data_IF_761819567718
#
_entry.id   IF_761819567718
#
_cell.length_a   1.000
_cell.length_b   1.000
_cell.length_c   1.000
_cell.angle_alpha   90.00
_cell.angle_beta   90.00
_cell.angle_gamma   90.00
#
_symmetry.space_group_name_H-M   'P 1'
#
loop_
_entity.id
_entity.type
_entity.pdbx_description
1 polymer ?
#
# COMPACT_ATOMS: atom_id res chain seq x y z
N UNK A 1 39.23 20.77 -4.08
CA UNK A 1 38.79 19.50 -3.29
C UNK A 1 39.28 18.74 -2.27
N UNK A 2 40.58 19.38 -1.81
CA UNK A 2 40.89 18.37 -0.33
C UNK A 2 39.91 19.57 0.43
N UNK A 3 40.15 20.58 0.76
CA UNK A 3 39.52 21.83 1.60
C UNK A 3 37.76 21.60 1.62
N UNK A 4 37.39 21.06 0.19
CA UNK A 4 35.85 20.80 0.13
C UNK A 4 35.29 19.41 1.25
N UNK A 5 35.97 18.31 0.77
CA UNK A 5 36.51 16.95 1.12
C UNK A 5 36.23 16.84 2.76
N UNK A 6 37.26 17.59 3.43
CA UNK A 6 37.58 17.96 4.85
C UNK A 6 36.27 18.29 5.76
N UNK A 7 35.39 19.44 4.76
CA UNK A 7 34.51 20.52 5.45
C UNK A 7 33.16 19.16 5.21
N UNK A 8 32.95 18.11 3.94
CA UNK A 8 31.64 17.38 3.03
C UNK A 8 30.99 16.75 4.21
N UNK A 9 31.23 16.42 5.74
CA UNK A 9 30.74 15.55 6.51
C UNK A 9 29.84 14.24 6.17
N UNK A 10 29.16 13.52 6.68
CA UNK A 10 28.53 12.49 6.31
C UNK A 10 27.52 13.23 5.07
N UNK A 11 27.55 12.42 4.13
CA UNK A 11 26.65 12.17 2.85
C UNK A 11 25.30 12.14 3.29
N UNK A 12 24.72 12.99 3.18
CA UNK A 12 22.72 13.04 3.45
C UNK A 12 21.85 12.93 2.38
N UNK A 13 20.80 12.90 2.40
CA UNK A 13 19.71 13.52 1.67
C UNK A 13 20.32 15.54 1.84
N UNK A 14 20.24 15.73 3.01
CA UNK A 14 20.05 17.07 3.09
C UNK A 14 21.58 17.99 2.61
N UNK A 15 22.55 16.87 3.05
CA UNK A 15 24.05 17.47 2.53
C UNK A 15 24.29 16.81 0.44
N UNK A 16 23.71 16.10 0.05
CA UNK A 16 23.92 15.99 -1.13
C UNK A 16 24.68 17.28 -2.16
N UNK A 17 23.99 18.32 -1.54
CA UNK A 17 24.27 20.07 -2.11
C UNK A 17 26.17 19.74 -2.17
N UNK A 18 26.63 19.36 -1.15
CA UNK A 18 28.36 20.13 -0.44
C UNK A 18 28.62 18.37 -1.20
N UNK A 19 28.52 17.45 -1.39
CA UNK A 19 28.77 16.17 -2.21
C UNK A 19 29.04 16.42 -3.75
N UNK A 20 28.18 17.05 -3.93
CA UNK A 20 27.78 17.46 -5.47
C UNK A 20 29.14 18.41 -5.52
N UNK A 21 29.16 19.56 -4.88
CA UNK A 21 30.14 21.08 -5.46
C UNK A 21 31.63 19.99 -5.59
N UNK A 22 31.61 19.15 -3.95
CA UNK A 22 32.79 18.63 -4.48
C UNK A 22 33.50 17.56 -5.67
N UNK A 23 32.73 16.75 -5.82
CA UNK A 23 32.04 15.99 -7.44
C UNK A 23 33.00 17.03 -8.52
N UNK A 24 31.56 17.51 -8.63
CA UNK A 24 32.10 18.89 -9.66
C UNK A 24 33.54 19.65 -9.80
N UNK A 25 33.99 19.62 -8.05
CA UNK A 25 35.34 20.24 -8.27
C UNK A 25 36.46 19.31 -8.64
N UNK A 26 36.32 17.91 -8.45
CA UNK A 26 37.64 16.99 -8.81
C UNK A 26 37.51 16.67 -10.22
N UNK A 27 35.52 16.90 -10.77
CA UNK A 27 35.80 16.34 -12.41
C UNK A 27 36.50 17.36 -13.09
N UNK A 28 36.58 18.50 -12.58
CA UNK A 28 37.29 19.64 -13.44
C UNK A 28 38.88 19.42 -13.28
N UNK A 29 39.20 18.80 -12.62
CA UNK A 29 40.89 18.36 -12.00
C UNK A 29 41.40 17.70 -13.65
N UNK A 30 42.63 18.20 -13.72
CA UNK A 30 43.29 17.13 -14.76
C UNK A 30 43.74 15.99 -14.58
N UNK A 31 43.99 14.95 -15.28
CA UNK A 31 44.32 13.66 -14.64
C UNK A 31 45.60 13.50 -13.62
N UNK A 32 46.74 14.65 -14.35
CA UNK A 32 47.48 14.84 -13.45
C UNK A 32 47.80 15.33 -12.06
N UNK A 33 46.63 16.12 -11.97
CA UNK A 33 46.04 16.68 -10.56
C UNK A 33 45.66 15.71 -9.71
N UNK A 34 44.63 15.20 -10.21
CA UNK A 34 43.89 13.60 -9.84
C UNK A 34 44.70 13.01 -9.02
N UNK A 35 45.76 12.14 -9.43
CA UNK A 35 47.20 11.67 -8.91
C UNK A 35 47.48 12.22 -7.62
N UNK A 36 47.80 13.63 -7.85
CA UNK A 36 48.97 14.19 -6.86
C UNK A 36 47.43 14.12 -5.60
N UNK A 37 46.87 14.14 -5.78
CA UNK A 37 45.52 14.39 -4.32
C UNK A 37 46.00 13.02 -3.70
N UNK A 38 45.91 13.14 -2.22
CA UNK A 38 46.53 12.30 -1.23
C UNK A 38 45.11 10.76 -1.24
N UNK A 39 45.69 9.66 -0.98
CA UNK A 39 44.66 8.65 -1.19
C UNK A 39 43.72 8.64 -0.05
N UNK A 40 43.85 8.90 0.69
CA UNK A 40 42.50 9.47 1.93
C UNK A 40 41.46 10.67 1.24
N UNK A 41 41.65 11.56 0.58
CA UNK A 41 41.10 12.38 0.07
C UNK A 41 40.11 11.32 -1.19
N UNK A 42 40.80 10.43 -1.96
CA UNK A 42 40.04 9.78 -2.93
C UNK A 42 39.44 8.85 -2.48
N UNK A 43 39.90 8.18 -1.38
CA UNK A 43 38.89 7.08 -0.46
C UNK A 43 37.98 7.47 -0.10
N UNK A 44 37.54 8.87 0.55
CA UNK A 44 36.47 9.30 1.10
C UNK A 44 35.67 9.85 0.16
N UNK A 45 36.25 10.63 -1.06
CA UNK A 45 35.34 10.83 -2.04
C UNK A 45 34.38 9.26 -2.90
N UNK A 46 35.39 8.64 -2.69
CA UNK A 46 34.49 7.47 -3.99
C UNK A 46 33.69 6.88 -2.49
N UNK A 47 33.71 6.34 -0.88
CA UNK A 47 32.59 6.30 -0.13
C UNK A 47 31.73 7.44 -0.26
N UNK A 48 32.04 8.51 0.06
CA UNK A 48 30.80 9.70 -0.36
C UNK A 48 30.13 9.53 -1.86
N UNK A 49 31.08 8.77 -2.66
CA UNK A 49 30.14 8.76 -4.14
C UNK A 49 28.88 7.31 -3.73
N UNK A 50 29.42 6.41 -3.04
CA UNK A 50 28.62 5.23 -3.36
C UNK A 50 27.60 5.51 -2.19
N UNK A 51 27.79 6.35 -0.84
CA UNK A 51 26.68 6.79 -0.18
C UNK A 51 25.80 7.76 -0.66
N UNK A 52 25.70 8.31 -1.15
CA UNK A 52 25.09 9.62 -2.41
C UNK A 52 24.21 8.34 -3.42
N UNK A 53 25.08 7.70 -4.09
CA UNK A 53 24.15 6.71 -4.91
C UNK A 53 23.51 5.87 -4.29
N UNK A 54 23.50 5.66 -2.85
CA UNK A 54 22.26 4.76 -2.23
C UNK A 54 21.26 5.47 -1.55
N UNK A 55 21.66 7.20 -1.89
CA UNK A 55 20.53 7.40 -1.49
C UNK A 55 19.58 8.25 -2.30
N UNK A 56 19.76 8.42 -3.50
CA UNK A 56 19.07 8.30 -4.95
C UNK A 56 18.39 7.18 -4.86
N UNK A 57 18.88 6.04 -4.72
CA UNK A 57 17.98 4.71 -4.99
C UNK A 57 17.23 5.11 -4.60
N UNK A 58 17.10 4.77 -2.71
CA UNK A 58 16.31 4.97 -1.44
C UNK A 58 14.92 5.93 -1.64
N UNK A 59 15.99 7.41 -2.43
CA UNK A 59 14.65 7.94 -2.56
C UNK A 59 13.71 7.76 -3.88
N UNK A 60 14.04 7.04 -5.07
CA UNK A 60 13.63 6.31 -6.27
C UNK A 60 12.56 5.71 -5.44
N UNK A 61 12.76 4.74 -5.05
CA UNK A 61 12.08 3.68 -4.20
C UNK A 61 10.84 4.21 -3.25
N UNK A 62 11.28 5.43 -2.60
CA UNK A 62 9.75 6.14 -2.14
C UNK A 62 9.15 6.40 -2.91
N UNK A 63 9.30 7.43 -3.79
CA UNK A 63 8.99 8.29 -4.71
C UNK A 63 8.01 7.10 -5.46
N UNK A 64 8.38 5.98 -6.06
CA UNK A 64 7.59 5.35 -6.17
C UNK A 64 6.43 4.34 -5.63
N UNK A 65 7.11 4.29 -4.71
CA UNK A 65 5.91 4.01 -3.55
C UNK A 65 4.53 5.28 -3.09
N UNK A 66 4.98 6.21 -3.21
CA UNK A 66 4.29 7.41 -3.34
C UNK A 66 2.94 7.67 -4.65
N UNK A 67 3.62 7.23 -5.38
CA UNK A 67 2.92 7.38 -7.14
C UNK A 67 1.97 5.96 -6.86
N UNK A 68 2.54 4.46 -5.94
CA UNK A 68 1.90 3.52 -6.41
C UNK A 68 0.27 3.89 -5.49
N UNK A 69 0.52 4.03 -4.17
CA UNK A 69 -0.16 4.75 -3.56
C UNK A 69 -1.67 6.07 -4.02
N UNK A 70 -0.45 6.77 -4.78
CA UNK A 70 -1.94 7.88 -4.95
C UNK A 70 -2.49 6.73 -6.61
N UNK A 71 -2.23 6.02 -7.37
CA UNK A 71 -2.60 5.50 -8.10
C UNK A 71 -3.79 4.26 -7.82
N UNK A 72 -3.50 3.84 -6.55
CA UNK A 72 -4.01 3.14 -5.77
C UNK A 72 -5.66 4.14 -4.88
N UNK A 73 -5.30 5.18 -5.45
CA UNK A 73 -6.48 5.95 -4.14
C UNK A 73 -7.47 6.15 -4.14
N UNK A 74 -8.05 5.76 -5.85
CA UNK A 74 -9.68 5.83 -5.90
C UNK A 74 -10.09 4.06 -6.15
N UNK A 75 -10.73 4.06 -4.57
CA UNK A 75 -11.57 3.01 -4.45
C UNK A 75 -13.25 3.17 -4.58
N UNK A 76 -13.37 2.13 -5.92
CA UNK A 76 -14.89 2.24 -6.50
C UNK A 76 -15.16 0.30 -5.93
N UNK A 77 -14.46 -0.41 -6.24
CA UNK A 77 -14.85 -1.97 -5.76
C UNK A 77 -13.65 -3.01 -5.33
N UNK A 78 -14.25 -4.37 -5.25
CA UNK A 78 -12.59 -5.10 -4.91
C UNK A 78 -12.14 -5.16 -6.03
N UNK A 79 -12.18 -4.64 -7.40
CA UNK A 79 -11.06 -4.75 -8.12
C UNK A 79 -9.97 -4.24 -7.74
N UNK A 80 -10.01 -2.97 -7.38
CA UNK A 80 -9.51 -2.01 -6.64
C UNK A 80 -8.12 -3.04 -5.68
N UNK A 81 -8.23 -3.91 -5.24
CA UNK A 81 -7.86 -4.47 -3.92
C UNK A 81 -6.63 -5.06 -4.44
N UNK A 82 -6.32 -5.24 -5.24
CA UNK A 82 -5.13 -6.12 -6.27
C UNK A 82 -3.99 -4.62 -6.04
N UNK A 83 -4.36 -3.81 -6.90
CA UNK A 83 -3.45 -2.17 -6.39
C UNK A 83 -3.11 -1.86 -5.27
N UNK A 84 -4.06 -1.52 -4.44
CA UNK A 84 -3.86 -1.50 -2.51
C UNK A 84 -2.74 -2.42 -2.64
N UNK A 85 -2.68 -3.81 -2.70
CA UNK A 85 -1.95 -5.04 -2.11
C UNK A 85 -0.75 -4.20 -2.77
N UNK A 86 -0.79 -3.84 -3.78
CA UNK A 86 0.75 -3.65 -4.39
C UNK A 86 1.29 -2.29 -4.09
N UNK A 87 0.66 -1.70 -3.92
CA UNK A 87 1.43 -0.89 -3.24
C UNK A 87 1.23 -1.01 -1.50
N UNK A 88 0.63 -1.65 -0.71
CA UNK A 88 1.25 -2.05 0.32
C UNK A 88 2.84 -3.13 -0.09
N UNK A 89 2.59 -3.78 -0.20
CA UNK A 89 4.17 -4.58 -0.47
C UNK A 89 5.14 -4.06 -1.15
N UNK A 90 4.85 -2.59 -1.80
CA UNK A 90 5.99 -1.83 -2.31
C UNK A 90 6.94 -0.84 -1.19
N UNK A 91 5.40 -0.57 -0.06
CA UNK A 91 6.00 0.14 1.30
C UNK A 91 6.35 -0.52 2.24
N UNK A 92 6.01 -2.16 2.47
CA UNK A 92 6.92 -3.02 3.35
C UNK A 92 8.58 -3.78 2.47
N UNK A 93 8.23 -3.46 1.73
CA UNK A 93 10.37 -3.69 1.19
C UNK A 93 10.78 -2.27 1.37
N UNK A 94 10.64 -0.94 1.81
CA UNK A 94 10.87 -0.37 1.48
C UNK A 94 11.93 -0.23 3.29
N UNK A 95 13.50 0.18 3.17
CA UNK A 95 13.95 0.79 4.39
C UNK A 95 13.63 1.55 5.36
N UNK A 96 13.49 2.55 4.73
CA UNK A 96 13.16 4.16 5.39
C UNK A 96 11.31 3.85 4.99
N UNK A 97 10.54 3.42 5.59
CA UNK A 97 9.47 3.56 4.91
C UNK A 97 8.38 5.04 5.59
N UNK A 98 9.19 5.66 6.35
CA UNK A 98 8.49 7.03 7.31
C UNK A 98 8.85 7.77 6.51
N UNK A 99 9.60 8.20 5.24
CA UNK A 99 9.50 8.84 3.99
C UNK A 99 8.31 8.87 3.33
N UNK A 100 7.53 8.25 3.09
CA UNK A 100 6.18 7.79 2.48
C UNK A 100 5.31 9.09 3.08
N UNK A 101 5.29 9.75 2.14
CA UNK A 101 4.16 11.35 2.70
C UNK A 101 2.96 11.09 2.99
N UNK A 102 2.30 9.97 1.86
CA UNK A 102 0.91 9.85 1.35
C UNK A 102 0.54 7.90 2.45
N UNK A 103 1.13 7.70 3.67
CA UNK A 103 0.63 6.79 3.94
C UNK A 103 -0.41 6.20 4.51
N UNK A 104 -0.80 7.56 5.40
CA UNK A 104 -2.27 7.71 5.60
C UNK A 104 -3.17 7.02 4.51
N UNK A 105 -3.21 7.60 3.51
CA UNK A 105 -4.19 7.56 2.17
C UNK A 105 -3.89 5.62 1.94
N UNK A 106 -2.67 5.21 2.28
CA UNK A 106 -2.71 3.43 2.22
C UNK A 106 -3.63 2.69 3.17
N UNK A 107 -3.51 3.54 4.56
CA UNK A 107 -4.27 2.84 5.34
C UNK A 107 -5.99 3.33 5.31
N UNK A 108 -6.25 3.72 4.78
CA UNK A 108 -7.63 4.55 4.54
C UNK A 108 -7.59 3.76 3.36
N UNK A 109 -7.31 3.44 2.26
CA UNK A 109 -7.15 2.38 1.20
C UNK A 109 -7.53 0.86 1.67
N UNK A 110 -6.55 1.05 2.37
CA UNK A 110 -7.17 -0.64 2.90
C UNK A 110 -8.39 -0.85 3.84
N UNK A 111 -8.40 0.32 4.39
CA UNK A 111 -10.33 0.23 5.27
C UNK A 111 -10.94 0.18 4.49
N UNK A 112 -11.11 0.81 3.08
CA UNK A 112 -11.98 0.78 2.29
C UNK A 112 -12.60 -0.88 1.50
N UNK A 113 -11.16 -1.50 1.75
CA UNK A 113 -11.50 -2.29 0.77
C UNK A 113 -11.79 -3.74 1.93
N UNK A 114 -11.54 -3.33 2.72
CA UNK A 114 -11.99 -4.10 4.19
C UNK A 114 -13.74 -4.11 4.47
N UNK A 115 -14.10 -2.51 4.22
CA UNK A 115 -15.40 -2.29 4.40
C UNK A 115 -16.51 -3.16 3.43
N UNK A 116 -16.02 -2.62 1.65
CA UNK A 116 -16.26 -3.58 0.98
C UNK A 116 -16.40 -5.03 0.83
N UNK A 117 -15.21 -5.68 1.32
CA UNK A 117 -16.17 -7.23 1.61
C UNK A 117 -16.24 -7.71 2.39
N UNK A 118 -16.37 -6.66 3.53
CA UNK A 118 -17.46 -7.05 4.58
C UNK A 118 -19.35 -7.40 3.75
N UNK A 119 -19.37 -5.70 3.26
CA UNK A 119 -20.43 -5.51 2.72
C UNK A 119 -20.64 -6.64 1.32
N UNK A 120 -19.82 -7.43 0.81
CA UNK A 120 -20.34 -8.37 -0.07
C UNK A 120 -20.46 -9.70 0.67
N UNK A 121 -19.72 -9.75 1.72
CA UNK A 121 -19.87 -10.69 2.35
C UNK A 121 -21.07 -11.14 3.30
N UNK A 122 -21.80 -9.84 3.65
CA UNK A 122 -23.26 -9.83 4.05
C UNK A 122 -24.17 -10.10 3.25
N UNK A 123 -24.07 -9.65 1.91
CA UNK A 123 -25.03 -9.78 0.66
C UNK A 123 -25.26 -11.26 0.61
N UNK A 124 -23.75 -11.80 0.62
CA UNK A 124 -23.66 -13.15 0.26
C UNK A 124 -24.32 -13.80 0.94
N UNK A 125 -24.44 -13.49 2.60
CA UNK A 125 -25.26 -14.29 3.69
C UNK A 125 -26.85 -14.51 3.24
N UNK A 126 -27.15 -12.95 3.23
CA UNK A 126 -28.31 -12.32 2.88
C UNK A 126 -29.34 -13.70 1.26
N UNK A 127 -28.39 -13.23 0.54
CA UNK A 127 -28.32 -13.87 -0.82
C UNK A 127 -28.99 -15.68 -0.25
N UNK A 128 -28.60 -16.26 0.25
CA UNK A 128 -28.45 -17.61 0.51
C UNK A 128 -29.66 -17.68 1.42
N UNK A 129 -29.99 -16.47 2.34
CA UNK A 129 -31.63 -17.23 2.73
C UNK A 129 -32.67 -16.69 1.75
N UNK A 130 -32.64 -15.61 0.70
CA UNK A 130 -33.40 -14.99 -0.01
C UNK A 130 -33.74 -16.19 -0.56
N UNK A 131 -32.56 -16.90 -1.38
CA UNK A 131 -32.99 -18.15 -2.67
C UNK A 131 -33.76 -19.09 -1.69
N UNK A 132 -33.24 -19.40 0.00
CA UNK A 132 -34.14 -20.25 0.37
C UNK A 132 -35.58 -19.99 0.56
N UNK A 133 -35.98 -19.00 0.87
CA UNK A 133 -37.08 -18.62 1.11
C UNK A 133 -37.84 -18.36 -0.27
N UNK A 134 -37.23 -18.20 -1.56
CA UNK A 134 -38.03 -18.23 -2.89
C UNK A 134 -37.83 -19.53 -3.51
N UNK A 135 -37.22 -20.82 -2.80
CA UNK A 135 -37.52 -21.84 -2.92
C UNK A 135 -38.77 -22.35 -2.50
N UNK A 136 -39.51 -21.60 -1.49
CA UNK A 136 -40.95 -21.99 -0.94
C UNK A 136 -42.39 -21.16 -1.80
N UNK A 137 -42.12 -21.22 -2.73
CA UNK A 137 -43.28 -20.75 -3.93
C UNK A 137 -44.94 -20.98 -3.14
N UNK A 138 -45.37 -22.39 -3.11
CA UNK A 138 -46.23 -22.54 -2.39
C UNK A 138 -46.10 -23.98 -1.33
N UNK A 139 -46.16 -23.31 -0.28
CA UNK A 139 -46.19 -24.38 0.56
C UNK A 139 -47.41 -25.05 1.05
N UNK A 140 -47.24 -26.37 1.42
CA UNK A 140 -47.97 -27.49 1.91
C UNK A 140 -47.77 -28.07 3.17
N UNK A 141 -47.95 -28.41 3.69
CA UNK A 141 -47.83 -29.24 5.38
C UNK A 141 -47.07 -30.15 4.97
N UNK A 142 -46.21 -30.35 3.75
CA UNK A 142 -45.10 -31.72 3.58
C UNK A 142 -43.90 -30.38 3.78
N UNK A 143 -43.99 -28.98 3.02
CA UNK A 143 -42.72 -28.39 3.31
C UNK A 143 -42.38 -27.61 4.92
N UNK A 144 -42.70 -28.12 5.46
CA UNK A 144 -42.45 -27.75 7.06
C UNK A 144 -41.09 -27.41 7.41
N UNK A 145 -40.32 -28.70 6.77
CA UNK A 145 -39.15 -28.30 7.22
C UNK A 145 -38.03 -27.80 7.14
N UNK A 146 -38.90 -27.13 5.45
CA UNK A 146 -38.10 -26.33 4.43
C UNK A 146 -38.10 -25.27 5.27
N UNK A 147 -39.65 -24.49 5.47
CA UNK A 147 -40.06 -23.14 6.20
C UNK A 147 -39.12 -23.33 7.30
N UNK A 148 -39.49 -24.06 8.58
CA UNK A 148 -38.56 -23.93 9.73
C UNK A 148 -36.71 -23.94 9.11
N UNK A 149 -36.47 -24.46 8.18
CA UNK A 149 -34.86 -24.40 7.90
C UNK A 149 -34.45 -23.22 7.38
N UNK A 150 -35.31 -22.26 6.67
CA UNK A 150 -35.10 -21.17 5.93
C UNK A 150 -35.45 -20.05 7.40
N UNK A 151 -36.65 -19.95 8.27
CA UNK A 151 -36.25 -19.08 9.45
C UNK A 151 -35.23 -19.25 10.25
N UNK A 152 -34.71 -20.76 10.46
CA UNK A 152 -33.55 -20.59 11.29
C UNK A 152 -32.14 -19.83 10.81
N UNK A 153 -31.95 -20.10 9.46
CA UNK A 153 -31.34 -19.63 8.61
C UNK A 153 -31.65 -18.10 8.72
N UNK A 154 -32.67 -17.31 8.66
CA UNK A 154 -32.87 -15.82 8.66
C UNK A 154 -32.52 -15.61 10.16
N UNK A 155 -33.10 -15.98 11.21
CA UNK A 155 -32.47 -16.22 12.79
C UNK A 155 -31.51 -15.87 12.88
N UNK A 156 -30.17 -16.93 12.41
CA UNK A 156 -28.95 -16.61 12.32
C UNK A 156 -27.89 -15.37 11.72
N UNK A 157 -28.67 -14.73 10.66
CA UNK A 157 -28.22 -13.81 10.42
C UNK A 157 -27.99 -12.23 11.23
N UNK A 158 -26.86 -11.91 10.89
CA UNK A 158 -26.71 -10.12 11.49
C UNK A 158 -27.76 -8.98 11.49
N UNK A 159 -27.83 -8.26 12.08
CA UNK A 159 -29.18 -7.27 11.47
C UNK A 159 -28.35 -6.85 10.55
N UNK A 160 -27.15 -6.25 9.92
CA UNK A 160 -26.64 -5.79 8.99
C UNK A 160 -27.38 -6.92 7.51
N UNK A 161 -27.06 -8.27 8.11
CA UNK A 161 -27.55 -9.32 6.73
C UNK A 161 -29.41 -9.47 6.71
N UNK A 162 -29.44 -9.41 7.86
CA UNK A 162 -31.11 -8.89 7.89
C UNK A 162 -31.89 -8.11 6.95
N UNK A 163 -31.11 -6.32 7.39
CA UNK A 163 -31.90 -5.74 6.85
C UNK A 163 -31.27 -5.77 4.85
N UNK A 164 -30.57 -6.83 4.41
CA UNK A 164 -30.63 -6.93 2.83
C UNK A 164 -31.61 -8.39 2.49
N UNK A 165 -32.05 -9.08 3.54
CA UNK A 165 -33.69 -9.90 3.42
C UNK A 165 -34.50 -8.97 2.54
N UNK A 166 -34.94 -9.11 1.13
CA UNK A 166 -36.20 -8.04 1.07
C UNK A 166 -37.51 -9.28 1.05
N UNK A 167 -37.54 -10.26 0.48
CA UNK A 167 -38.57 -11.11 0.92
C UNK A 167 -38.93 -12.01 2.40
N UNK A 168 -38.75 -11.71 3.30
CA UNK A 168 -38.92 -12.31 4.93
C UNK A 168 -40.79 -12.34 4.83
N UNK A 169 -41.27 -11.87 4.36
CA UNK A 169 -42.99 -11.76 4.40
C UNK A 169 -43.68 -13.09 3.63
N UNK A 170 -42.45 -13.70 2.92
CA UNK A 170 -43.05 -15.25 2.92
C UNK A 170 -42.96 -16.23 3.70
N UNK A 171 -42.38 -16.12 4.89
CA UNK A 171 -42.35 -16.81 6.19
C UNK A 171 -43.30 -15.74 7.03
N UNK A 172 -43.97 -15.16 6.94
CA UNK A 172 -44.94 -14.74 7.58
C UNK A 172 -46.22 -14.92 7.72
#
# INVERSE_FOLDING_TARGET
VVYGTEKMGDVTITGAESYQEVKDAYDMLSENAKKLLPDEIKERLSEAADTYQQLIIQQEKTEEVVEKINDASIISDLSDEAAVKVARKAYDALENPYRVTNYETLLEEEKEILSLKKVQENQKFANTVITQINALKKVTLSDKEKVEAARRAYDGLTDAQKNLVDNLSVLE
#
